data_IF_671794408484
#
_entry.id   IF_671794408484
#
_cell.length_a   1.000
_cell.length_b   1.000
_cell.length_c   1.000
_cell.angle_alpha   90.00
_cell.angle_beta   90.00
_cell.angle_gamma   90.00
#
_symmetry.space_group_name_H-M   'P 1'
#
loop_
_entity.id
_entity.type
_entity.pdbx_description
1 polymer ?
#
# COMPACT_ATOMS: atom_id res chain seq x y z
N UNK A 1 13.46 51.02 19.92
CA UNK A 1 13.98 49.51 19.65
C UNK A 1 13.08 48.49 18.91
N UNK A 2 13.41 48.36 17.60
CA UNK A 2 12.34 47.46 17.09
C UNK A 2 12.77 45.99 17.24
N UNK A 3 11.36 45.16 17.86
CA UNK A 3 11.54 44.13 18.49
C UNK A 3 11.79 43.32 17.38
N UNK A 4 13.28 42.33 16.78
CA UNK A 4 13.12 41.93 15.50
C UNK A 4 12.28 40.82 15.78
N UNK A 5 11.28 40.50 15.54
CA UNK A 5 10.30 39.11 15.04
C UNK A 5 11.31 38.19 14.23
N UNK A 6 11.90 37.24 14.86
CA UNK A 6 12.59 36.26 14.31
C UNK A 6 11.45 35.40 13.47
N UNK A 7 10.78 35.49 12.26
CA UNK A 7 9.58 35.01 11.68
C UNK A 7 10.12 33.52 11.65
N UNK A 8 9.54 32.73 12.60
CA UNK A 8 9.40 31.42 12.27
C UNK A 8 8.53 30.48 11.18
N UNK A 9 9.98 30.58 9.78
CA UNK A 9 9.06 29.43 8.92
C UNK A 9 9.26 28.24 9.24
N UNK A 10 7.90 28.01 9.72
CA UNK A 10 7.16 27.00 10.56
C UNK A 10 7.36 25.98 8.80
N UNK A 11 8.02 25.46 8.26
CA UNK A 11 8.02 24.80 7.05
C UNK A 11 7.75 23.47 7.49
N UNK A 12 6.37 23.09 6.21
CA UNK A 12 5.16 22.05 6.86
C UNK A 12 6.27 20.67 5.64
N UNK A 13 5.99 19.15 6.05
CA UNK A 13 5.76 18.40 4.75
C UNK A 13 4.79 19.03 3.91
N UNK A 14 4.00 19.48 3.96
CA UNK A 14 2.71 19.51 2.76
C UNK A 14 3.33 20.85 2.05
N UNK A 15 4.47 21.23 2.36
CA UNK A 15 5.43 22.89 1.63
C UNK A 15 6.07 22.23 0.48
N UNK A 16 6.46 20.97 0.53
CA UNK A 16 7.74 20.35 -0.42
C UNK A 16 6.49 20.22 -1.88
N UNK A 17 7.49 20.15 -2.87
CA UNK A 17 7.00 19.57 -4.38
C UNK A 17 6.68 18.68 -4.18
N UNK A 18 6.19 18.28 -5.25
CA UNK A 18 5.63 17.28 -5.79
C UNK A 18 6.79 16.11 -6.16
N UNK A 19 7.96 16.61 -6.83
CA UNK A 19 9.53 16.16 -7.19
C UNK A 19 10.14 15.62 -6.10
N UNK A 20 10.30 16.88 -5.22
CA UNK A 20 10.66 16.16 -3.70
C UNK A 20 10.05 14.95 -2.97
N UNK A 21 8.71 15.19 -3.00
CA UNK A 21 7.87 13.67 -2.11
C UNK A 21 8.20 12.54 -2.84
N UNK A 22 8.06 12.73 -4.39
CA UNK A 22 8.50 11.16 -5.10
C UNK A 22 10.01 10.93 -4.90
N UNK A 23 10.77 11.82 -4.49
CA UNK A 23 12.15 11.23 -4.42
C UNK A 23 12.47 10.57 -2.95
N UNK A 24 11.98 11.30 -1.82
CA UNK A 24 11.35 10.66 -0.68
C UNK A 24 10.72 9.37 -0.68
N UNK A 25 9.88 9.19 -1.90
CA UNK A 25 9.11 7.67 -1.98
C UNK A 25 10.09 6.59 -2.40
N UNK A 26 11.62 7.15 -2.98
CA UNK A 26 12.40 6.36 -3.79
C UNK A 26 13.13 5.99 -2.70
N UNK A 27 13.34 5.78 -0.95
CA UNK A 27 13.72 5.61 0.06
C UNK A 27 12.82 4.69 1.07
N UNK A 28 11.77 4.64 0.14
CA UNK A 28 10.72 3.66 1.37
C UNK A 28 10.06 2.89 0.38
N UNK A 29 9.42 1.45 1.31
CA UNK A 29 8.49 1.04 0.63
C UNK A 29 7.16 1.64 0.59
N UNK A 30 6.58 0.75 -0.71
CA UNK A 30 5.07 1.20 -0.60
C UNK A 30 4.39 1.30 0.13
N UNK A 31 4.23 0.35 1.30
CA UNK A 31 3.85 -0.07 2.51
C UNK A 31 3.90 1.24 3.56
N UNK A 32 5.07 2.04 3.40
CA UNK A 32 6.01 3.03 4.22
C UNK A 32 4.75 4.23 3.98
N UNK A 33 4.65 4.34 2.69
CA UNK A 33 4.20 5.17 1.24
C UNK A 33 3.08 5.60 1.85
N UNK A 34 2.05 4.19 1.71
CA UNK A 34 0.80 4.05 2.00
C UNK A 34 0.75 4.46 3.28
N UNK A 35 1.38 4.08 4.37
CA UNK A 35 0.74 4.05 6.02
C UNK A 35 1.16 5.50 6.41
N UNK A 36 2.07 6.30 6.08
CA UNK A 36 2.77 7.51 6.54
C UNK A 36 2.16 8.61 5.16
N UNK A 37 1.62 8.40 4.35
CA UNK A 37 1.39 9.64 3.09
C UNK A 37 0.08 9.70 2.55
N UNK A 38 -0.82 8.52 2.61
CA UNK A 38 -1.78 7.89 1.68
C UNK A 38 -2.88 8.90 2.70
N UNK A 39 -3.23 9.02 4.09
CA UNK A 39 -3.78 9.07 4.84
C UNK A 39 -3.86 10.48 4.99
N UNK A 40 -3.24 11.49 4.65
CA UNK A 40 -2.17 12.67 5.13
C UNK A 40 -3.81 13.76 4.19
N UNK A 41 -3.61 14.00 2.98
CA UNK A 41 -4.63 14.86 2.42
C UNK A 41 -4.42 14.38 0.94
N UNK A 42 -5.04 15.33 0.32
CA UNK A 42 -5.71 14.65 -1.24
C UNK A 42 -4.57 14.69 -2.22
N UNK A 43 -3.99 15.48 -1.57
CA UNK A 43 -2.76 15.86 -2.49
C UNK A 43 -1.30 14.92 -2.42
N UNK A 44 -1.21 14.22 -1.29
CA UNK A 44 -0.53 12.89 -1.14
C UNK A 44 -1.12 11.68 -1.46
N UNK A 45 -2.37 11.57 -1.23
CA UNK A 45 -3.34 10.12 -1.87
C UNK A 45 -2.91 10.63 -3.34
N UNK A 46 -3.12 11.44 -4.37
CA UNK A 46 -2.48 11.47 -5.70
C UNK A 46 -1.20 11.41 -5.91
N UNK A 47 -0.30 11.62 -5.54
CA UNK A 47 1.08 11.67 -5.41
C UNK A 47 1.62 10.36 -5.26
N UNK A 48 0.72 9.90 -4.17
CA UNK A 48 1.35 8.24 -3.72
C UNK A 48 0.69 6.95 -4.85
N UNK A 49 -0.20 7.53 -5.55
CA UNK A 49 -1.40 6.93 -6.57
C UNK A 49 -0.35 6.82 -7.96
N UNK A 50 -0.10 8.27 -8.49
CA UNK A 50 0.96 8.46 -9.29
C UNK A 50 2.48 7.75 -9.08
N UNK A 51 3.12 7.84 -8.07
CA UNK A 51 4.35 7.22 -8.03
C UNK A 51 3.99 5.67 -7.98
N UNK A 52 3.26 5.32 -7.29
CA UNK A 52 3.31 3.74 -7.53
C UNK A 52 2.70 3.32 -8.84
N UNK A 53 1.88 3.78 -9.66
CA UNK A 53 1.92 3.55 -11.01
C UNK A 53 3.23 3.95 -12.00
N UNK A 54 3.94 4.42 -11.92
CA UNK A 54 4.72 5.09 -12.15
C UNK A 54 6.29 4.22 -12.02
N UNK A 55 6.17 3.13 -13.52
CA UNK A 55 7.20 2.15 -13.30
C UNK A 55 6.92 0.78 -12.61
N UNK A 56 5.08 0.72 -12.14
CA UNK A 56 4.98 -0.46 -11.52
C UNK A 56 5.51 -0.65 -10.36
N UNK A 57 5.71 0.43 -9.74
CA UNK A 57 6.72 0.23 -8.57
C UNK A 57 5.94 -0.47 -7.64
N UNK A 58 4.94 -0.64 -7.24
CA UNK A 58 3.94 -1.52 -6.66
C UNK A 58 3.53 -3.22 -6.89
N UNK A 59 4.91 -3.80 -6.94
CA UNK A 59 5.28 -5.18 -7.35
C UNK A 59 4.59 -5.72 -5.56
N UNK A 60 4.81 -5.65 -4.25
CA UNK A 60 4.89 -6.08 -3.36
C UNK A 60 3.76 -5.32 -2.68
N UNK A 61 3.19 -6.18 -1.60
CA UNK A 61 2.40 -6.24 -0.79
C UNK A 61 2.92 -6.18 0.95
N UNK A 62 3.22 -5.76 1.89
CA UNK A 62 3.86 -6.07 2.93
C UNK A 62 2.70 -5.45 4.03
N UNK A 63 1.83 -6.63 4.39
CA UNK A 63 0.61 -6.27 5.07
C UNK A 63 0.57 -6.46 6.52
N UNK A 64 2.01 -6.57 7.35
CA UNK A 64 2.23 -6.83 8.10
C UNK A 64 2.28 -5.98 9.07
N UNK A 65 2.00 -4.57 8.76
CA UNK A 65 2.05 -3.03 9.48
C UNK A 65 0.88 -1.88 9.54
N UNK A 66 -0.03 -2.64 8.56
CA UNK A 66 -1.06 -1.69 7.97
C UNK A 66 -2.45 -2.03 8.56
N UNK A 67 -2.59 -0.91 9.39
CA UNK A 67 -4.40 -1.24 9.74
C UNK A 67 -5.39 -1.23 8.72
N UNK A 68 -6.32 -1.51 9.05
CA UNK A 68 -7.36 -1.98 8.38
C UNK A 68 -7.97 -0.99 7.63
N UNK A 69 -8.52 0.00 8.04
CA UNK A 69 -8.90 1.00 7.37
C UNK A 69 -7.99 1.49 6.51
N UNK A 70 -6.98 1.86 6.45
CA UNK A 70 -6.01 2.27 5.65
C UNK A 70 -5.67 1.35 3.90
N UNK A 71 -5.82 0.24 4.60
CA UNK A 71 -6.02 -0.84 3.64
C UNK A 71 -7.72 -1.71 2.81
N UNK A 72 -8.17 -1.17 3.32
CA UNK A 72 -9.66 -0.77 2.65
C UNK A 72 -9.63 0.11 1.71
N UNK A 73 -9.14 1.22 2.64
CA UNK A 73 -9.14 2.58 1.42
C UNK A 73 -8.11 2.21 0.32
N UNK A 74 -7.38 1.72 0.76
CA UNK A 74 -6.07 1.65 0.04
C UNK A 74 -6.72 0.17 -1.72
N UNK A 75 -7.59 -0.29 -1.08
CA UNK A 75 -7.92 -1.46 -2.07
C UNK A 75 -9.26 -0.91 -3.22
N UNK A 76 -10.10 0.10 -2.25
CA UNK A 76 -11.16 0.41 -2.53
C UNK A 76 -10.59 1.87 -3.64
N UNK A 77 -9.16 2.74 -3.72
CA UNK A 77 -9.57 4.13 -4.38
C UNK A 77 -7.90 3.69 -5.24
N UNK A 78 -6.60 3.33 -4.79
CA UNK A 78 -5.59 3.06 -5.79
C UNK A 78 -5.90 1.27 -6.79
N UNK A 79 -5.99 0.69 -5.90
CA UNK A 79 -5.92 -0.59 -6.85
C UNK A 79 -6.86 -1.27 -7.85
N UNK A 80 -7.84 -0.94 -7.75
CA UNK A 80 -8.53 -0.91 -9.11
C UNK A 80 -7.63 -0.27 -10.20
N UNK A 81 -7.17 0.60 -10.35
CA UNK A 81 -7.00 1.37 -11.26
C UNK A 81 -5.28 1.54 -11.43
N UNK A 82 -5.22 0.27 -10.59
CA UNK A 82 -3.65 0.33 -10.69
C UNK A 82 -3.09 -1.06 -11.44
N UNK A 83 -2.04 -0.83 -12.44
CA UNK A 83 -1.78 -1.56 -13.19
C UNK A 83 -0.55 -2.18 -13.16
N UNK A 84 0.15 -2.49 -12.16
CA UNK A 84 1.42 -3.05 -11.68
C UNK A 84 0.97 -4.44 -11.29
N UNK A 85 1.88 -5.31 -11.92
CA UNK A 85 1.86 -6.50 -11.49
C UNK A 85 2.47 -6.82 -10.08
N UNK A 86 1.70 -7.19 -9.31
CA UNK A 86 1.67 -7.50 -7.91
C UNK A 86 1.98 -8.81 -7.36
N UNK A 87 3.68 -8.94 -7.57
CA UNK A 87 4.02 -10.68 -7.61
C UNK A 87 4.58 -10.95 -5.99
N UNK A 88 4.39 -10.15 -5.13
CA UNK A 88 4.46 -10.54 -3.62
C UNK A 88 4.03 -10.23 -2.66
N UNK A 89 2.98 -11.40 -1.71
CA UNK A 89 2.45 -10.88 -0.88
C UNK A 89 3.36 -11.22 0.46
N UNK A 90 3.35 -10.38 1.20
CA UNK A 90 3.47 -10.70 3.25
C UNK A 90 2.29 -10.30 3.83
N UNK A 91 1.59 -11.66 4.62
CA UNK A 91 1.16 -11.45 5.34
C UNK A 91 1.71 -11.45 7.13
N UNK A 92 1.21 -11.23 7.87
CA UNK A 92 2.05 -10.59 9.59
C UNK A 92 1.04 -10.87 10.44
N UNK A 93 1.33 -10.78 11.68
CA UNK A 93 0.58 -11.27 13.03
C UNK A 93 -0.76 -10.40 12.89
N UNK A 94 -0.67 -9.17 12.35
CA UNK A 94 -1.65 -7.99 12.23
C UNK A 94 -2.90 -8.58 11.29
N UNK A 95 -2.78 -9.39 10.66
CA UNK A 95 -3.55 -10.10 9.69
C UNK A 95 -5.52 -10.24 10.59
N UNK A 96 -5.88 -9.62 9.56
CA UNK A 96 -7.57 -9.17 10.06
C UNK A 96 -8.28 -10.59 8.99
N UNK A 97 -9.43 -10.90 8.53
CA UNK A 97 -10.63 -11.62 8.42
C UNK A 97 -10.80 -10.51 7.50
N UNK A 98 -10.53 -11.04 6.05
CA UNK A 98 -11.33 -9.75 5.12
C UNK A 98 -10.36 -9.26 3.91
N UNK A 99 -8.79 -9.35 4.28
CA UNK A 99 -7.85 -8.53 4.59
C UNK A 99 -7.74 -9.19 2.64
N UNK A 100 -7.50 -10.24 2.61
CA UNK A 100 -7.02 -11.02 1.20
C UNK A 100 -8.72 -11.21 0.29
N UNK A 101 -10.22 -11.05 1.05
CA UNK A 101 -11.03 -10.56 0.06
C UNK A 101 -11.52 -9.51 -0.42
N UNK A 102 -10.76 -8.31 -0.05
CA UNK A 102 -10.45 -7.05 -0.67
C UNK A 102 -9.45 -7.29 -1.80
N UNK A 103 -8.86 -7.94 -1.91
CA UNK A 103 -7.59 -8.49 -2.82
C UNK A 103 -7.85 -9.08 -4.26
N UNK A 104 -8.58 -10.27 -3.99
CA UNK A 104 -9.26 -10.91 -4.78
C UNK A 104 -9.87 -10.50 -5.57
N UNK A 105 -10.89 -9.26 -5.69
CA UNK A 105 -11.52 -8.05 -6.39
C UNK A 105 -10.32 -7.77 -7.11
N UNK A 106 -9.32 -7.88 -7.05
CA UNK A 106 -8.56 -7.09 -8.29
C UNK A 106 -7.70 -8.06 -8.81
N UNK A 107 -7.64 -8.18 -9.99
CA UNK A 107 -6.74 -8.95 -11.26
C UNK A 107 -4.78 -9.17 -10.62
N UNK A 108 -4.81 -10.29 -9.49
CA UNK A 108 -3.40 -11.11 -9.61
C UNK A 108 -3.54 -11.24 -11.28
N UNK A 109 -2.69 -10.97 -12.28
CA UNK A 109 -2.02 -11.50 -13.10
C UNK A 109 -1.04 -12.64 -13.03
N UNK A 110 -0.10 -12.52 -11.45
CA UNK A 110 1.00 -13.57 -11.08
C UNK A 110 1.53 -12.94 -9.82
N UNK A 111 1.44 -14.51 -9.47
CA UNK A 111 1.91 -13.78 -7.28
C UNK A 111 3.13 -15.13 -8.04
N UNK A 112 4.05 -14.48 -7.79
CA UNK A 112 5.60 -15.27 -7.24
C UNK A 112 6.14 -15.75 -5.59
N UNK A 113 5.41 -14.98 -5.32
CA UNK A 113 5.73 -15.38 -3.97
C UNK A 113 4.53 -14.70 -2.76
N UNK A 114 4.29 -15.80 -1.57
CA UNK A 114 3.68 -15.68 -0.66
C UNK A 114 4.24 -15.82 0.54
N UNK A 115 4.41 -15.05 1.66
CA UNK A 115 4.82 -15.21 2.57
C UNK A 115 3.95 -14.89 3.57
N UNK A 116 4.12 -15.75 4.52
CA UNK A 116 2.85 -15.61 5.81
C UNK A 116 3.79 -15.72 7.31
N UNK A 117 4.00 -14.95 7.96
CA UNK A 117 4.05 -14.97 9.63
C UNK A 117 3.50 -14.71 10.46
N UNK A 118 3.65 -15.76 11.37
CA UNK A 118 2.64 -15.41 12.89
C UNK A 118 1.10 -15.31 12.55
N UNK A 119 0.66 -15.73 12.08
CA UNK A 119 -0.73 -16.23 11.68
C UNK A 119 -1.00 -17.98 11.97
N UNK A 120 -2.39 -17.60 12.78
CA UNK A 120 -3.24 -19.02 13.21
C UNK A 120 -2.75 -20.08 11.86
N UNK A 121 -2.99 -21.21 12.32
CA UNK A 121 -2.91 -22.54 10.83
C UNK A 121 -4.05 -22.61 10.50
N UNK A 122 -5.08 -22.26 11.14
CA UNK A 122 -6.77 -22.37 10.57
C UNK A 122 -6.90 -21.37 9.36
N UNK A 123 -6.59 -19.70 9.75
CA UNK A 123 -6.45 -19.11 8.54
C UNK A 123 -5.21 -19.00 8.07
N UNK A 124 -4.59 -19.58 8.10
CA UNK A 124 -3.14 -19.70 6.64
C UNK A 124 -4.00 -20.99 5.79
N UNK A 125 -5.04 -21.72 6.41
CA UNK A 125 -5.65 -22.88 5.32
C UNK A 125 -6.65 -21.37 4.65
N UNK A 126 -7.54 -20.82 4.75
CA UNK A 126 -8.63 -19.64 4.43
C UNK A 126 -7.65 -19.28 3.26
N UNK A 127 -6.78 -18.47 4.05
CA UNK A 127 -5.89 -17.61 3.31
C UNK A 127 -5.21 -18.38 1.34
N UNK A 128 -4.69 -19.68 1.84
CA UNK A 128 -3.99 -20.45 0.61
C UNK A 128 -5.32 -20.96 -0.34
N UNK A 129 -6.69 -21.75 0.15
CA UNK A 129 -7.67 -21.46 -0.05
C UNK A 129 -8.22 -20.38 -1.01
N UNK A 130 -8.32 -19.50 -0.92
CA UNK A 130 -8.99 -18.20 -2.10
C UNK A 130 -7.74 -17.76 -2.44
N UNK A 131 -6.33 -17.89 -2.42
CA UNK A 131 -5.68 -17.72 -3.30
C UNK A 131 -5.55 -18.57 -4.33
N UNK A 132 -5.48 -20.08 -4.11
CA UNK A 132 -5.90 -21.10 -4.94
C UNK A 132 -7.31 -21.14 -5.99
N UNK A 133 -8.09 -20.84 -5.52
CA UNK A 133 -9.75 -20.83 -5.85
C UNK A 133 -9.39 -19.56 -6.86
N UNK A 134 -8.51 -18.57 -6.02
CA UNK A 134 -8.68 -17.13 -7.47
C UNK A 134 -8.05 -17.89 -8.73
N UNK A 135 -6.60 -18.30 -8.47
CA UNK A 135 -5.89 -18.61 -9.73
C UNK A 135 -6.85 -19.62 -10.62
N UNK A 136 -7.81 -20.58 -9.73
CA UNK A 136 -8.71 -21.59 -10.85
C UNK A 136 -9.64 -20.80 -11.52
N UNK A 137 -10.22 -19.68 -11.56
CA UNK A 137 -10.60 -18.76 -11.94
C UNK A 137 -10.30 -18.01 -13.16
N UNK A 138 -9.47 -17.80 -13.11
CA UNK A 138 -8.46 -16.95 -14.49
C UNK A 138 -8.01 -17.93 -15.29
N UNK A 139 -8.13 -19.44 -15.05
CA UNK A 139 -8.04 -20.14 -16.63
C UNK A 139 -9.18 -21.18 -17.44
N UNK A 140 -9.79 -20.19 -16.76
CA UNK A 140 -11.44 -20.45 -17.60
C UNK A 140 -12.03 -19.67 -18.63
#
# INVERSE_FOLDING_TARGET
>A
MSENKILLIKTCLEDLSTELLVSIFDYLTSIEILVTFFNLNKRFRFTTYYYLQSGCRLTQFYLNNTNYLTYKRFCKDILPNLKSTITSFQLGSNYYYGQIDYFNQYQLIRLDSLTIHFINPNTVIDILQKFLNYNRLQWF
#
